data_IF_737298911320
#
_entry.id   IF_737298911320
#
_cell.length_a   1.000
_cell.length_b   1.000
_cell.length_c   1.000
_cell.angle_alpha   90.00
_cell.angle_beta   90.00
_cell.angle_gamma   90.00
#
_symmetry.space_group_name_H-M   'P 1'
#
loop_
_entity.id
_entity.type
_entity.pdbx_description
1 polymer ?
#
# COMPACT_ATOMS: atom_id res chain seq x y z
N UNK A 1 9.86 14.07 -0.63
CA UNK A 1 9.22 12.67 0.04
C UNK A 1 10.02 11.55 1.06
N UNK A 2 9.24 10.80 1.98
CA UNK A 2 10.03 10.05 2.58
C UNK A 2 10.11 8.72 2.08
N UNK A 3 9.05 8.03 1.03
CA UNK A 3 9.08 6.85 0.22
C UNK A 3 8.55 7.23 -1.25
N UNK A 4 9.14 6.85 -2.47
CA UNK A 4 8.91 7.09 -3.61
C UNK A 4 8.42 5.73 -3.84
N UNK A 5 7.32 5.32 -4.36
CA UNK A 5 6.81 3.84 -4.52
C UNK A 5 6.21 3.64 -6.28
N UNK A 6 7.01 2.26 -6.30
CA UNK A 6 6.92 2.06 -8.07
C UNK A 6 7.24 0.43 -8.54
N UNK A 7 7.74 0.75 -9.98
CA UNK A 7 8.35 -0.57 -10.21
C UNK A 7 9.90 -0.35 -10.48
N UNK A 8 10.99 -1.41 -10.26
CA UNK A 8 12.23 -1.11 -11.13
C UNK A 8 11.86 -0.73 -12.61
N UNK A 9 12.89 0.38 -12.74
CA UNK A 9 12.50 0.31 -14.87
C UNK A 9 11.22 1.69 -15.14
N UNK A 10 10.30 1.30 -14.03
CA UNK A 10 8.92 2.04 -15.35
C UNK A 10 9.31 3.28 -15.27
N UNK A 11 9.49 3.70 -16.29
CA UNK A 11 9.41 5.14 -16.67
C UNK A 11 8.02 5.96 -17.78
N UNK A 12 6.58 5.76 -16.88
CA UNK A 12 5.36 6.36 -17.42
C UNK A 12 5.79 8.06 -17.38
N UNK A 13 4.88 8.55 -18.64
CA UNK A 13 5.08 9.60 -19.02
C UNK A 13 3.93 10.44 -18.26
N UNK A 14 2.85 10.27 -18.18
CA UNK A 14 1.94 10.54 -17.28
C UNK A 14 1.48 9.69 -16.34
N UNK A 15 0.23 10.07 -15.18
CA UNK A 15 -0.08 9.59 -14.44
C UNK A 15 -1.88 9.65 -15.12
N UNK A 16 -2.68 8.06 -15.00
CA UNK A 16 -3.93 8.63 -15.23
C UNK A 16 -5.11 7.66 -13.63
N UNK A 17 -6.27 8.32 -13.66
CA UNK A 17 -6.95 7.82 -12.76
C UNK A 17 -7.83 6.03 -13.16
N UNK A 18 -6.82 5.37 -12.64
CA UNK A 18 -8.09 4.21 -12.95
C UNK A 18 -9.31 3.81 -12.63
N UNK A 19 -9.24 3.64 -11.34
CA UNK A 19 -10.62 3.83 -10.37
C UNK A 19 -10.68 4.99 -9.30
N UNK A 20 -11.84 4.90 -8.93
CA UNK A 20 -11.99 6.03 -7.24
C UNK A 20 -13.37 5.41 -7.03
N UNK A 21 -13.50 6.18 -6.03
CA UNK A 21 -14.64 5.71 -5.24
C UNK A 21 -14.79 7.52 -3.94
N UNK A 22 -15.79 6.99 -3.18
CA UNK A 22 -16.53 8.80 -2.49
C UNK A 22 -14.76 9.07 -1.83
N UNK A 23 -14.05 8.40 -0.78
CA UNK A 23 -12.65 8.97 -0.89
C UNK A 23 -11.34 8.07 -0.78
N UNK A 24 -11.38 6.98 -1.95
CA UNK A 24 -10.36 6.41 -2.58
C UNK A 24 -10.11 6.83 -4.05
N UNK A 25 -8.81 6.56 -4.11
CA UNK A 25 -8.46 6.71 -5.87
C UNK A 25 -7.71 5.73 -6.27
N UNK A 26 -7.41 5.53 -7.32
CA UNK A 26 -6.23 4.02 -7.50
C UNK A 26 -5.70 4.91 -8.94
N UNK A 27 -4.70 5.74 -9.12
CA UNK A 27 -3.81 5.91 -9.52
C UNK A 27 -3.39 4.89 -11.00
N UNK A 28 -2.77 5.42 -11.83
CA UNK A 28 -1.93 4.48 -13.37
C UNK A 28 -1.41 4.69 -13.60
N UNK A 29 -0.10 4.18 -13.98
CA UNK A 29 0.97 4.18 -14.63
C UNK A 29 1.47 3.27 -15.41
N UNK A 30 1.67 3.57 -16.93
CA UNK A 30 2.16 2.38 -17.71
C UNK A 30 3.14 3.28 -18.43
N UNK A 31 4.28 2.50 -19.20
CA UNK A 31 5.36 2.37 -19.96
C UNK A 31 5.22 1.69 -21.55
N UNK A 32 4.61 0.96 -21.65
CA UNK A 32 4.62 -0.04 -22.60
C UNK A 32 4.75 -1.35 -22.47
N UNK A 33 5.98 -1.54 -21.04
CA UNK A 33 6.48 -2.65 -20.95
C UNK A 33 5.95 -3.10 -19.54
N UNK A 34 5.86 -2.04 -18.78
CA UNK A 34 5.48 -2.04 -16.94
C UNK A 34 3.86 -1.17 -16.92
N UNK A 35 3.62 -1.70 -15.89
CA UNK A 35 2.34 -1.19 -15.02
C UNK A 35 2.11 -1.15 -13.96
N UNK A 36 1.52 -0.28 -13.35
CA UNK A 36 1.57 0.10 -11.85
C UNK A 36 0.03 0.59 -11.67
N UNK A 37 -0.70 0.63 -10.91
CA UNK A 37 -1.30 0.74 -9.54
C UNK A 37 -1.22 0.96 -8.20
N UNK A 38 -1.84 2.11 -7.94
CA UNK A 38 -1.67 1.96 -6.46
C UNK A 38 -2.86 2.86 -5.71
N UNK A 39 -3.81 2.02 -4.89
CA UNK A 39 -4.97 2.36 -4.38
C UNK A 39 -4.96 3.08 -3.07
N UNK A 40 -4.79 4.28 -2.58
CA UNK A 40 -4.79 5.41 -2.13
C UNK A 40 -6.12 5.79 -1.28
N UNK A 41 -6.43 6.34 -0.31
CA UNK A 41 -7.87 7.07 0.18
C UNK A 41 -7.16 8.01 1.18
N UNK A 42 -8.44 8.80 1.81
CA UNK A 42 -8.11 9.66 2.74
C UNK A 42 -8.29 8.48 3.97
N UNK A 43 -7.64 8.86 4.90
CA UNK A 43 -7.95 8.13 6.80
C UNK A 43 -7.68 6.89 6.05
N UNK A 44 -7.18 6.24 5.02
CA UNK A 44 -6.30 5.23 5.08
C UNK A 44 -4.59 5.18 5.48
N UNK A 45 -3.82 4.12 6.33
CA UNK A 45 -2.72 3.88 6.58
C UNK A 45 -2.10 3.47 5.55
N UNK A 46 -2.46 2.36 4.51
CA UNK A 46 -2.25 1.75 3.41
C UNK A 46 -2.30 2.29 2.42
N UNK A 47 -0.94 2.19 1.25
CA UNK A 47 -0.98 2.12 0.20
C UNK A 47 -1.37 0.50 -0.66
N UNK A 48 -2.04 0.03 -1.10
CA UNK A 48 -2.29 -0.96 -1.91
C UNK A 48 -1.95 -1.01 -3.21
N UNK A 49 -0.68 -1.98 -3.29
CA UNK A 49 -0.04 -1.72 -5.35
C UNK A 49 -0.59 -2.62 -5.99
N UNK A 50 -0.60 -2.79 -7.15
CA UNK A 50 -0.65 -3.66 -8.18
C UNK A 50 0.50 -3.26 -9.50
N UNK A 51 1.50 -4.56 -9.54
CA UNK A 51 2.37 -4.12 -10.56
C UNK A 51 2.93 -5.42 -11.72
N UNK A 52 3.49 -5.19 -12.88
CA UNK A 52 3.47 -5.54 -13.91
C UNK A 52 4.97 -5.50 -14.50
N UNK A 53 5.50 -6.59 -14.68
CA UNK A 53 6.58 -6.19 -16.07
C UNK A 53 7.93 -5.30 -15.15
N UNK A 54 8.10 -5.62 -13.42
CA UNK A 54 9.17 -5.41 -13.07
C UNK A 54 9.01 -5.37 -11.48
N UNK A 55 10.20 -5.45 -10.58
CA UNK A 55 10.34 -5.88 -9.40
C UNK A 55 9.36 -4.67 -8.53
N UNK A 56 8.94 -4.69 -7.39
CA UNK A 56 8.82 -3.69 -6.70
C UNK A 56 9.44 -3.26 -6.34
N UNK A 57 9.74 -1.67 -6.21
CA UNK A 57 10.64 -0.74 -5.84
C UNK A 57 10.25 0.42 -4.81
N UNK A 58 10.64 0.52 -4.11
CA UNK A 58 10.64 1.66 -2.96
C UNK A 58 12.42 2.45 -3.08
N UNK A 59 11.79 3.70 -2.99
CA UNK A 59 13.11 4.56 -3.13
C UNK A 59 12.86 5.52 -1.78
N UNK A 60 14.08 5.51 -0.82
CA UNK A 60 13.82 6.12 0.44
C UNK A 60 14.62 7.47 -0.02
N UNK A 61 13.97 8.44 0.97
CA UNK A 61 14.86 9.61 1.25
C UNK A 61 16.23 9.80 2.02
N UNK A 62 16.33 8.69 2.89
CA UNK A 62 17.82 8.40 3.39
C UNK A 62 17.91 7.07 3.51
N UNK A 63 19.17 6.42 3.76
CA UNK A 63 19.31 5.22 4.26
C UNK A 63 18.07 4.69 5.25
N UNK A 64 17.30 3.73 5.39
CA UNK A 64 16.73 3.28 6.21
C UNK A 64 16.94 2.79 7.67
N UNK A 65 16.81 3.04 8.76
CA UNK A 65 17.06 1.90 9.98
C UNK A 65 15.66 0.79 9.77
N UNK A 66 16.20 -0.23 9.74
CA UNK A 66 15.32 -1.59 9.75
C UNK A 66 15.21 -1.73 11.32
N UNK A 67 14.27 -1.56 11.93
CA UNK A 67 13.63 -2.19 12.79
C UNK A 67 13.04 -3.45 12.92
N UNK A 68 12.45 -4.12 11.96
CA UNK A 68 12.31 -5.52 11.51
C UNK A 68 12.48 -5.84 10.39
N UNK A 69 13.07 -7.46 10.24
CA UNK A 69 13.36 -7.93 8.94
C UNK A 69 12.83 -9.48 9.28
N UNK A 70 11.59 -9.89 7.81
CA UNK A 70 11.21 -11.02 8.12
C UNK A 70 10.79 -11.41 6.63
N UNK A 71 11.84 -11.14 6.06
CA UNK A 71 11.86 -11.84 4.62
C UNK A 71 10.50 -10.93 3.59
N UNK A 72 9.46 -11.14 3.57
CA UNK A 72 8.62 -10.90 2.83
C UNK A 72 8.02 -9.30 3.41
N UNK A 73 8.23 -9.40 5.13
CA UNK A 73 7.80 -8.48 5.47
C UNK A 73 8.78 -7.90 6.49
N UNK A 74 8.72 -6.19 6.41
CA UNK A 74 10.04 -5.37 6.55
C UNK A 74 9.35 -4.14 7.18
N UNK A 75 10.09 -3.85 8.56
CA UNK A 75 9.68 -2.67 8.94
C UNK A 75 10.83 -1.71 8.87
N UNK A 76 10.90 -0.42 8.46
CA UNK A 76 11.83 0.69 8.34
C UNK A 76 10.83 2.05 9.05
N UNK A 77 12.23 2.54 9.55
CA UNK A 77 12.53 3.83 9.76
C UNK A 77 12.77 4.98 8.90
N UNK A 78 12.27 5.49 8.43
CA UNK A 78 12.93 6.80 7.63
C UNK A 78 12.59 8.37 7.52
N UNK A 79 13.47 9.14 8.01
CA UNK A 79 13.36 10.48 8.74
C UNK A 79 12.27 10.48 10.02
N UNK A 80 12.31 9.81 10.96
CA UNK A 80 11.87 9.59 12.39
C UNK A 80 10.02 9.14 11.77
N UNK A 81 9.79 8.60 10.83
CA UNK A 81 8.53 8.50 10.68
C UNK A 81 8.63 6.41 10.43
N UNK A 82 7.66 5.71 10.65
CA UNK A 82 7.84 4.58 10.93
C UNK A 82 6.66 3.45 9.79
N UNK A 83 7.45 2.83 9.01
CA UNK A 83 7.01 2.18 7.65
C UNK A 83 7.03 0.60 7.87
N UNK A 84 5.86 -0.44 7.64
CA UNK A 84 5.71 -1.34 6.86
C UNK A 84 5.61 -1.75 5.44
N UNK A 85 6.36 -2.49 5.19
CA UNK A 85 6.78 -2.97 3.05
C UNK A 85 6.42 -4.51 3.34
N UNK A 86 5.17 -5.30 2.69
CA UNK A 86 4.60 -5.83 2.54
C UNK A 86 4.65 -6.37 1.45
N UNK A 87 5.49 -7.61 0.73
CA UNK A 87 5.28 -8.65 -0.53
C UNK A 87 4.34 -9.15 -0.64
N UNK A 88 4.47 -10.60 -1.39
CA UNK A 88 3.32 -11.24 -1.24
C UNK A 88 4.19 -12.46 -0.84
N UNK A 89 3.86 -13.63 -0.09
CA UNK A 89 4.39 -14.64 0.30
C UNK A 89 5.53 -15.62 -0.92
N UNK A 90 6.28 -15.83 -0.17
CA UNK A 90 7.64 -16.64 -0.98
C UNK A 90 8.13 -15.30 -1.60
N UNK A 91 8.32 -13.92 -1.68
CA UNK A 91 9.41 -12.92 -2.14
C UNK A 91 9.77 -13.05 -1.02
N UNK A 92 10.67 -12.05 -0.82
CA UNK A 92 11.72 -11.32 -0.04
C UNK A 92 12.40 -9.52 -0.25
N UNK A 93 12.32 -8.59 0.70
CA UNK A 93 12.57 -7.25 0.15
C UNK A 93 14.26 -7.25 0.25
N UNK A 94 15.21 -6.90 -1.22
CA UNK A 94 16.27 -6.48 -0.76
C UNK A 94 16.39 -5.03 -0.21
N UNK A 95 17.31 -4.65 0.66
CA UNK A 95 18.17 -3.25 0.96
C UNK A 95 19.02 -2.97 0.45
N UNK A 96 19.37 -1.87 -0.70
CA UNK A 96 20.45 -1.72 -1.42
C UNK A 96 20.64 -0.04 -0.59
N UNK A 97 21.36 0.20 -0.02
CA UNK A 97 21.24 2.21 0.47
C UNK A 97 20.16 2.62 0.91
N UNK A 98 19.48 3.35 -0.07
CA UNK A 98 18.59 4.12 -0.34
C UNK A 98 17.54 3.18 -1.11
N UNK A 99 18.01 2.07 -1.51
CA UNK A 99 16.71 1.08 -2.30
C UNK A 99 16.14 0.16 -2.13
N UNK A 100 14.86 -0.48 -2.34
CA UNK A 100 14.55 -1.66 -1.67
C UNK A 100 13.91 -2.19 -2.66
N UNK A 101 13.58 -3.92 -2.63
CA UNK A 101 13.12 -3.98 -3.90
C UNK A 101 12.51 -5.39 -3.68
N UNK A 102 11.53 -6.11 -4.25
CA UNK A 102 11.14 -7.21 -3.97
C UNK A 102 11.03 -7.96 -5.52
N UNK A 103 11.08 -8.89 -5.66
CA UNK A 103 10.49 -9.34 -6.60
C UNK A 103 9.28 -10.24 -6.60
N UNK A 104 8.18 -9.90 -7.54
CA UNK A 104 6.60 -10.31 -7.20
C UNK A 104 6.28 -11.68 -7.42
N UNK A 105 7.65 -12.58 -8.26
CA UNK A 105 6.96 -13.73 -8.45
C UNK A 105 6.26 -14.05 -10.12
N UNK A 106 5.26 -14.92 -9.68
CA UNK A 106 3.90 -14.68 -10.02
C UNK A 106 2.84 -14.20 -9.73
N UNK A 107 3.02 -13.35 -8.53
CA UNK A 107 2.06 -11.86 -8.01
C UNK A 107 2.18 -11.05 -8.65
N UNK A 108 1.30 -10.52 -8.47
CA UNK A 108 1.20 -8.92 -9.18
C UNK A 108 1.21 -7.82 -7.75
N UNK A 109 1.02 -7.87 -6.69
CA UNK A 109 0.76 -6.91 -5.97
C UNK A 109 1.68 -6.82 -4.30
N UNK A 110 1.68 -5.58 -3.67
CA UNK A 110 2.39 -5.75 -2.76
C UNK A 110 1.64 -4.41 -1.89
N UNK A 111 1.87 -4.03 -0.46
CA UNK A 111 1.35 -3.25 0.18
C UNK A 111 2.50 -2.49 1.36
N UNK A 112 2.58 -1.09 1.40
CA UNK A 112 2.75 -0.20 2.36
C UNK A 112 1.98 0.30 3.48
N UNK A 113 2.59 0.12 4.14
CA UNK A 113 1.71 1.30 5.42
C UNK A 113 2.54 2.08 6.56
N UNK A 114 2.07 3.30 6.52
CA UNK A 114 2.46 4.23 7.81
C UNK A 114 1.92 3.31 9.05
N UNK A 115 3.04 3.74 9.89
CA UNK A 115 3.32 3.14 11.24
C UNK A 115 3.09 4.18 12.27
N UNK A 116 1.86 4.02 13.55
CA UNK A 116 2.49 5.10 15.02
C UNK A 116 2.97 4.59 15.16
N UNK A 117 3.78 3.34 15.79
CA UNK A 117 4.89 3.21 16.41
C UNK A 117 5.47 1.86 15.52
N UNK A 118 6.65 1.55 15.85
CA UNK A 118 7.06 0.16 15.36
C UNK A 118 6.39 -1.39 16.04
N UNK A 119 5.63 -0.85 17.25
CA UNK A 119 4.76 -1.86 17.88
C UNK A 119 3.89 -2.71 16.87
N UNK A 120 3.25 -1.48 16.03
CA UNK A 120 2.05 -1.77 15.43
C UNK A 120 2.54 -2.93 14.05
N UNK A 121 3.27 -2.82 13.82
CA UNK A 121 3.83 -4.30 12.64
C UNK A 121 2.88 -5.23 12.50
N UNK A 122 3.26 -5.70 13.81
CA UNK A 122 2.06 -7.20 14.03
C UNK A 122 0.42 -6.77 13.81
N UNK A 123 -0.52 -6.00 14.11
CA UNK A 123 -1.22 -5.64 13.73
C UNK A 123 -1.40 -5.07 12.07
N UNK A 124 -0.22 -4.17 11.49
CA UNK A 124 -0.52 -4.19 10.05
C UNK A 124 -0.64 -5.00 9.59
N UNK A 125 0.55 -6.02 9.58
CA UNK A 125 0.41 -6.80 8.96
C UNK A 125 -1.13 -8.08 8.29
N UNK A 126 -1.65 -8.06 9.36
CA UNK A 126 -2.87 -8.76 9.12
C UNK A 126 -3.78 -8.34 7.88
N UNK A 127 -3.40 -6.67 7.82
CA UNK A 127 -4.18 -6.41 6.94
C UNK A 127 -3.85 -6.22 5.34
N UNK A 128 -2.48 -6.48 5.86
CA UNK A 128 -1.66 -6.05 5.01
C UNK A 128 -2.01 -6.41 3.09
N UNK A 129 -2.79 -7.81 3.54
CA UNK A 129 -3.00 -8.49 1.81
C UNK A 129 -4.67 -8.31 1.65
N UNK A 130 -5.69 -7.16 2.37
CA UNK A 130 -6.94 -6.88 2.72
C UNK A 130 -6.87 -5.63 1.65
N UNK A 131 -6.82 -6.02 0.32
CA UNK A 131 -7.01 -4.56 -0.23
C UNK A 131 -7.84 -3.91 -1.14
N UNK A 132 -8.33 -2.75 -0.28
CA UNK A 132 -9.28 -1.67 -0.26
C UNK A 132 -9.40 -1.59 -2.01
N UNK A 133 -11.16 -1.63 -2.12
CA UNK A 133 -11.59 -2.10 -3.49
C UNK A 133 -12.23 -0.59 -3.84
N UNK A 134 -13.06 -0.57 -2.85
CA UNK A 134 -14.52 0.74 -2.99
C UNK A 134 -14.31 1.40 -1.50
N UNK A 135 -14.87 2.19 -1.35
CA UNK A 135 -15.57 3.11 -0.53
C UNK A 135 -16.72 3.80 -0.48
N UNK A 136 -17.58 4.36 0.50
CA UNK A 136 -18.78 4.40 0.41
C UNK A 136 -19.27 4.84 1.63
N UNK A 137 -19.94 6.54 1.12
CA UNK A 137 -20.22 7.01 2.32
C UNK A 137 -21.92 7.21 2.30
N UNK A 138 -22.55 6.63 3.28
CA UNK A 138 -24.18 6.42 3.12
C UNK A 138 -24.74 7.29 4.16
N UNK A 139 -25.15 8.58 4.35
CA UNK A 139 -26.36 9.21 5.20
C UNK A 139 -27.47 9.28 5.88
N UNK A 140 -28.16 9.26 6.38
CA UNK A 140 -29.84 9.40 6.51
C UNK A 140 -29.83 10.35 7.58
N UNK A 141 -30.87 10.90 7.32
CA UNK A 141 -31.57 12.41 8.21
C UNK A 141 -32.98 11.65 9.20
N UNK A 142 -32.46 12.02 10.89
CA UNK A 142 -33.74 11.81 11.52
C UNK A 142 -34.03 12.89 12.16
N UNK A 143 -35.15 13.39 12.03
CA UNK A 143 -35.48 14.67 13.47
C UNK A 143 -34.29 15.41 13.82
N UNK A 144 -33.58 16.03 12.60
CA UNK A 144 -32.97 17.16 12.24
C UNK A 144 -31.22 16.82 12.56
N UNK A 145 -31.15 15.15 12.95
CA UNK A 145 -29.78 15.11 12.93
C UNK A 145 -29.50 14.42 11.34
N UNK A 146 -28.11 14.14 11.06
CA UNK A 146 -27.52 13.48 10.31
C UNK A 146 -26.62 12.33 10.63
N UNK A 147 -27.15 11.45 10.39
CA UNK A 147 -25.72 10.04 10.55
C UNK A 147 -25.21 9.62 9.35
N UNK A 148 -24.25 9.76 9.22
CA UNK A 148 -23.10 9.26 8.02
C UNK A 148 -22.19 7.52 8.51
N UNK A 149 -22.02 6.83 7.20
CA UNK A 149 -21.53 5.17 8.27
C UNK A 149 -20.72 6.00 6.81
N UNK A 150 -19.36 5.88 7.27
CA UNK A 150 -18.17 5.09 6.14
C UNK A 150 -17.60 3.60 6.18
N UNK A 151 -18.17 3.14 4.87
CA UNK A 151 -17.55 1.70 4.70
C UNK A 151 -16.43 1.67 3.85
N UNK A 152 -15.93 0.75 4.13
CA UNK A 152 -14.62 0.07 2.73
C UNK A 152 -14.62 -1.11 2.67
N UNK A 153 -14.66 -1.55 1.44
CA UNK A 153 -14.55 -2.56 0.39
C UNK A 153 -13.66 -3.19 0.03
N UNK A 154 -13.03 -4.29 0.78
CA UNK A 154 -11.81 -5.12 0.98
C UNK A 154 -11.72 -6.59 -0.12
N UNK A 155 -10.53 -6.74 -1.01
CA UNK A 155 -10.73 -8.27 -1.36
C UNK A 155 -9.23 -8.16 -0.70
N UNK A 156 -9.22 -9.82 -0.18
CA UNK A 156 -7.98 -10.29 -0.01
C UNK A 156 -7.11 -10.61 -1.31
N UNK A 157 -5.61 -10.73 -1.04
CA UNK A 157 -5.22 -10.93 -2.13
C UNK A 157 -3.96 -12.43 -1.60
N UNK A 158 -4.16 -12.71 -0.28
CA UNK A 158 -3.79 -13.63 0.60
C UNK A 158 -4.47 -13.75 1.55
N UNK A 159 -4.58 -15.11 2.22
CA UNK A 159 -5.39 -15.37 3.35
C UNK A 159 -6.84 -15.25 3.32
N UNK A 160 -7.43 -15.11 4.44
CA UNK A 160 -8.75 -14.79 4.86
C UNK A 160 -9.16 -13.60 5.22
N UNK A 161 -8.83 -12.69 5.37
CA UNK A 161 -8.70 -10.93 6.37
C UNK A 161 -9.67 -10.59 5.20
N UNK A 162 -10.46 -9.91 5.85
CA UNK A 162 -11.76 -8.78 5.23
C UNK A 162 -11.96 -7.78 5.96
N UNK A 163 -11.29 -6.23 5.80
CA UNK A 163 -11.64 -4.85 6.90
C UNK A 163 -9.84 -4.73 6.66
N UNK A 164 -9.68 -3.27 6.89
CA UNK A 164 -8.86 -2.65 7.03
C UNK A 164 -8.71 -1.76 8.55
N UNK A 165 -7.81 -1.18 8.46
CA UNK A 165 -7.17 -0.26 9.64
C UNK A 165 -7.77 1.10 8.49
N UNK A 166 -8.45 2.42 9.69
CA UNK A 166 -9.20 3.47 9.37
C UNK A 166 -8.62 4.34 10.56
N UNK A 167 -8.21 5.67 10.27
CA UNK A 167 -7.57 6.53 10.77
C UNK A 167 -8.38 8.22 10.64
#
# INVERSE_FOLDING_TARGET
ADLTVGLTGLNSPDTKADAWSDWTVTPYWADGSRTFRATIGHGMPFVYAKGSGGDARITTASTPTVFSDQGNVVGITVAGHHYALFAPTGADWNISGTTITAGLGSKDYFSLAVLPSTDALATYRKYAFSFVTGSQVAWQTTGGNVRATYSLTTEAREGTERGTLQA
#
